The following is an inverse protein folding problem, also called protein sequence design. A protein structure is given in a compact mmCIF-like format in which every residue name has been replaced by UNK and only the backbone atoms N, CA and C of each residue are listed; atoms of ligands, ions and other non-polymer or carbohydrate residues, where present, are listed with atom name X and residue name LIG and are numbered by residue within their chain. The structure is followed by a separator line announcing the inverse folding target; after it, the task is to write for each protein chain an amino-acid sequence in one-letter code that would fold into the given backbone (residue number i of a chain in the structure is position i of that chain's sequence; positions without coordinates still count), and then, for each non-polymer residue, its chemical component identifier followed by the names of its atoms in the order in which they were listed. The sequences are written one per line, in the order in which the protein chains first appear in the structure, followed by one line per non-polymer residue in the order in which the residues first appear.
data_IF_917415228059
#
_entry.id   IF_917415228059
#
_cell.length_a   1.000
_cell.length_b   1.000
_cell.length_c   1.000
_cell.angle_alpha   90.00
_cell.angle_beta   90.00
_cell.angle_gamma   90.00
#
_symmetry.space_group_name_H-M   'P 1'
#
loop_
_entity.id
_entity.type
_entity.pdbx_description
1 polymer ?
#
# COMPACT_ATOMS: atom_id res chain seq x y z
N UNK A 1 16.22 -2.34 -12.32
CA UNK A 1 14.79 -3.34 -12.07
C UNK A 1 13.67 -2.91 -12.35
N UNK A 2 13.17 -2.82 -12.62
CA UNK A 2 11.22 -2.04 -12.71
C UNK A 2 10.91 -2.54 -12.03
N UNK A 3 10.66 -2.81 -10.73
CA UNK A 3 9.58 -3.37 -9.64
C UNK A 3 8.20 -2.61 -10.02
N UNK A 4 7.57 -4.33 -11.13
CA UNK A 4 6.66 -3.69 -11.49
C UNK A 4 5.12 -3.35 -10.32
N UNK A 5 5.35 -2.15 -10.50
CA UNK A 5 3.86 -1.81 -9.34
C UNK A 5 2.37 -2.49 -9.49
N UNK A 6 2.35 -3.27 -8.50
CA UNK A 6 0.49 -4.32 -8.24
C UNK A 6 -0.23 -3.37 -8.69
N UNK A 7 0.03 -1.81 -8.34
CA UNK A 7 -1.29 -0.76 -8.15
C UNK A 7 -0.96 0.02 -9.12
N UNK A 8 -1.79 0.28 -10.57
CA UNK A 8 -1.69 1.39 -11.21
C UNK A 8 -1.55 2.41 -11.09
N UNK A 9 -0.79 3.90 -11.18
CA UNK A 9 -1.65 5.43 -11.19
C UNK A 9 -2.94 5.78 -10.94
N UNK A 10 -3.70 4.71 -12.32
CA UNK A 10 -5.30 5.22 -12.31
C UNK A 10 -5.48 4.48 -10.97
N UNK A 11 -5.28 3.40 -10.39
CA UNK A 11 -5.62 2.92 -9.40
C UNK A 11 -5.85 3.58 -8.37
N UNK A 12 -4.36 4.01 -8.02
CA UNK A 12 -4.01 4.78 -6.83
C UNK A 12 -4.51 6.37 -6.83
N UNK A 13 -5.28 6.90 -8.28
CA UNK A 13 -5.64 8.41 -7.93
C UNK A 13 -7.47 8.18 -7.33
N UNK A 14 -7.52 6.99 -7.65
CA UNK A 14 -9.56 6.33 -7.00
C UNK A 14 -8.98 6.12 -5.38
N UNK A 15 -8.22 5.28 -4.94
CA UNK A 15 -8.00 5.15 -3.80
C UNK A 15 -7.47 5.79 -2.63
N UNK A 16 -6.45 6.95 -3.05
CA UNK A 16 -6.06 7.97 -2.46
C UNK A 16 -7.24 8.87 -1.77
N UNK A 17 -7.70 9.15 -2.29
CA UNK A 17 -9.16 10.09 -1.80
C UNK A 17 -9.70 9.48 -0.31
N UNK A 18 -9.80 7.90 -0.41
CA UNK A 18 -10.24 7.45 1.02
C UNK A 18 -9.35 7.03 1.94
N UNK A 19 -8.25 7.34 1.55
CA UNK A 19 -7.14 6.78 2.49
C UNK A 19 -7.37 7.84 3.75
N UNK A 20 -7.43 7.27 5.06
CA UNK A 20 -7.22 8.09 6.19
C UNK A 20 -6.28 9.14 6.32
N UNK A 21 -6.57 10.48 6.83
CA UNK A 21 -5.71 11.44 7.22
C UNK A 21 -4.50 11.02 8.32
N UNK A 22 -3.85 11.70 8.16
CA UNK A 22 -2.49 11.43 9.25
C UNK A 22 -3.31 11.68 10.64
N UNK A 23 -2.94 10.93 11.74
CA UNK A 23 -3.88 10.73 12.92
C UNK A 23 -3.09 12.28 13.18
N UNK A 24 -4.09 12.89 14.21
CA UNK A 24 -3.82 14.02 15.09
C UNK A 24 -3.07 13.83 16.29
N UNK A 25 -2.95 12.22 16.77
CA UNK A 25 -1.99 11.59 18.09
C UNK A 25 -1.62 10.42 17.61
N UNK A 26 -0.38 10.03 18.10
CA UNK A 26 0.20 8.93 17.30
C UNK A 26 1.10 9.22 16.55
N UNK A 27 1.71 8.25 15.90
CA UNK A 27 3.01 7.73 14.76
C UNK A 27 1.68 8.17 13.56
N UNK A 28 2.70 8.97 12.55
CA UNK A 28 2.21 9.51 11.07
C UNK A 28 1.99 8.13 10.62
N UNK A 29 1.32 7.77 9.64
CA UNK A 29 0.76 6.66 9.03
C UNK A 29 2.48 6.27 8.03
N UNK A 30 2.64 5.11 7.97
CA UNK A 30 3.19 4.57 6.71
C UNK A 30 2.99 5.82 5.49
N UNK A 31 3.86 5.85 4.44
CA UNK A 31 3.36 6.16 2.73
C UNK A 31 2.03 5.21 2.77
N UNK A 32 0.82 5.47 2.40
CA UNK A 32 0.03 4.79 2.02
C UNK A 32 -0.02 3.82 0.82
N UNK A 33 0.72 4.19 -0.13
CA UNK A 33 0.77 3.43 -1.01
C UNK A 33 1.32 2.34 -0.79
N UNK A 34 2.61 2.86 -0.57
CA UNK A 34 3.63 1.61 -0.29
C UNK A 34 3.46 0.64 0.32
N UNK A 35 2.23 1.08 1.58
CA UNK A 35 1.53 -0.03 2.59
C UNK A 35 0.86 -1.04 1.21
N UNK A 36 -0.25 -0.38 1.05
CA UNK A 36 -1.20 -0.99 -0.18
C UNK A 36 -0.21 -1.77 -1.15
N UNK A 37 0.96 -1.50 -1.58
CA UNK A 37 1.68 -2.36 -2.47
C UNK A 37 1.95 -3.32 -1.78
N UNK A 38 2.66 -3.85 -0.38
CA UNK A 38 2.86 -4.63 0.65
C UNK A 38 1.74 -5.78 0.56
N UNK A 39 0.47 -4.94 0.56
CA UNK A 39 -0.68 -5.88 0.67
C UNK A 39 -1.18 -6.50 -0.56
N UNK A 40 -0.83 -5.78 -1.43
CA UNK A 40 -1.35 -6.48 -2.98
C UNK A 40 0.05 -7.37 -3.57
N UNK A 41 1.15 -7.08 -3.19
CA UNK A 41 2.07 -8.33 -3.62
C UNK A 41 1.61 -9.44 -2.46
N UNK A 42 1.52 -9.34 -1.06
CA UNK A 42 1.18 -10.37 -0.68
C UNK A 42 -0.15 -11.41 -1.14
N UNK A 43 -0.89 -10.86 -1.42
CA UNK A 43 -2.35 -11.60 -2.23
C UNK A 43 -2.03 -12.40 -2.99
N UNK A 44 -1.07 -11.60 -4.23
CA UNK A 44 -0.98 -11.51 -5.19
C UNK A 44 0.14 -13.03 -5.31
N UNK A 45 1.16 -13.35 -4.24
CA UNK A 45 2.20 -14.81 -3.68
C UNK A 45 1.74 -15.48 -2.84
N UNK A 46 0.70 -14.78 -2.15
CA UNK A 46 0.31 -16.00 -1.45
C UNK A 46 0.76 -16.50 0.15
N UNK A 47 2.30 -15.11 0.03
CA UNK A 47 2.97 -15.37 0.65
C UNK A 47 2.20 -15.46 2.53
N UNK A 48 2.90 -16.06 3.50
CA UNK A 48 2.45 -15.82 4.81
C UNK A 48 3.31 -14.39 4.80
N UNK A 49 2.57 -13.60 6.13
CA UNK A 49 3.00 -12.58 6.62
C UNK A 49 4.58 -12.58 7.22
N UNK A 50 4.98 -13.57 7.81
CA UNK A 50 6.33 -14.27 8.44
C UNK A 50 7.54 -13.89 7.46
N UNK A 51 6.84 -13.97 5.97
CA UNK A 51 8.24 -13.50 5.16
C UNK A 51 8.27 -12.33 4.39
N UNK A 52 7.50 -11.37 4.87
CA UNK A 52 7.34 -9.72 4.99
C UNK A 52 7.54 -8.76 6.09
#
# INVERSE_FOLDING_TARGET
MSVRSVITDAMWDRIEPLMPADPVRGRRWADHRRTLEAIAWKYRTNSPWRDL
#
